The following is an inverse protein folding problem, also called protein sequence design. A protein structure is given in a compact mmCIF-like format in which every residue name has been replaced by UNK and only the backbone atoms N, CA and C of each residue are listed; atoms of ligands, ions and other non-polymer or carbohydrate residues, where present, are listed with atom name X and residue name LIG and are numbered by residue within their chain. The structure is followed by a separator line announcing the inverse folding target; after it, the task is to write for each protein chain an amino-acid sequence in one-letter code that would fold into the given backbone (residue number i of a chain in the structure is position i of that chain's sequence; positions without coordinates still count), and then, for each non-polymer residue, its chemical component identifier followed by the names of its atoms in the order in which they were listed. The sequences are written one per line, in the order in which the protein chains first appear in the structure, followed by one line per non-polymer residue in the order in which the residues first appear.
data_IF_472721379384
#
_entry.id   IF_472721379384
#
_cell.length_a   1.000
_cell.length_b   1.000
_cell.length_c   1.000
_cell.angle_alpha   90.00
_cell.angle_beta   90.00
_cell.angle_gamma   90.00
#
_symmetry.space_group_name_H-M   'P 1'
#
loop_
_entity.id
_entity.type
_entity.pdbx_description
1 polymer ?
#
# COMPACT_ATOMS: atom_id res chain seq x y z
N UNK A 1 -5.45 0.47 -45.73
CA UNK A 1 -5.82 0.80 -44.41
C UNK A 1 -6.66 0.92 -44.04
N UNK A 2 -7.29 0.72 -43.02
CA UNK A 2 -8.55 0.66 -42.16
C UNK A 2 -8.41 2.56 -41.58
N UNK A 3 -9.10 3.34 -42.13
CA UNK A 3 -9.26 4.61 -41.37
C UNK A 3 -9.61 4.60 -39.95
N UNK A 4 -9.10 4.96 -38.73
CA UNK A 4 -9.26 4.96 -37.85
C UNK A 4 -10.26 6.28 -37.83
N UNK A 5 -11.54 6.03 -37.43
CA UNK A 5 -12.67 7.51 -37.46
C UNK A 5 -12.71 7.93 -35.91
N UNK A 6 -12.81 9.24 -35.96
CA UNK A 6 -13.20 10.49 -34.41
C UNK A 6 -14.16 9.00 -33.93
N UNK A 7 -14.83 8.57 -34.06
CA UNK A 7 -16.04 7.23 -32.77
C UNK A 7 -15.39 6.60 -32.30
N UNK A 8 -14.13 5.66 -33.47
CA UNK A 8 -12.88 5.12 -33.01
C UNK A 8 -12.33 5.56 -31.73
N UNK A 9 -11.41 6.77 -32.05
CA UNK A 9 -10.55 7.20 -31.13
C UNK A 9 -11.57 7.78 -29.72
N UNK A 10 -12.89 7.90 -30.35
CA UNK A 10 -13.92 8.62 -28.81
C UNK A 10 -13.88 7.59 -28.25
N UNK A 11 -14.29 5.80 -28.50
CA UNK A 11 -14.50 4.56 -27.71
C UNK A 11 -12.89 4.27 -27.08
N UNK A 12 -11.70 4.73 -27.71
CA UNK A 12 -10.60 4.13 -27.05
C UNK A 12 -10.63 5.39 -25.64
N UNK A 13 -10.91 6.11 -25.72
CA UNK A 13 -10.81 7.64 -25.02
C UNK A 13 -11.85 7.36 -23.78
N UNK A 14 -13.11 6.69 -24.05
CA UNK A 14 -14.01 6.33 -23.25
C UNK A 14 -13.59 5.24 -22.36
N UNK A 15 -13.60 4.13 -22.86
CA UNK A 15 -12.78 2.99 -22.63
C UNK A 15 -11.68 2.94 -21.38
N UNK A 16 -10.06 3.88 -22.00
CA UNK A 16 -9.44 4.50 -20.89
C UNK A 16 -9.95 5.21 -19.73
N UNK A 17 -11.10 6.18 -19.80
CA UNK A 17 -11.59 6.71 -18.76
C UNK A 17 -12.44 5.68 -17.48
N UNK A 18 -12.63 5.01 -17.80
CA UNK A 18 -13.95 4.02 -17.09
C UNK A 18 -12.62 3.44 -16.72
N UNK A 19 -11.64 2.71 -17.26
CA UNK A 19 -10.57 1.26 -16.95
C UNK A 19 -10.13 2.44 -16.06
N UNK A 20 -9.58 3.99 -16.09
CA UNK A 20 -8.87 4.46 -14.87
C UNK A 20 -9.45 4.77 -13.98
N UNK A 21 -10.82 5.22 -13.99
CA UNK A 21 -11.82 5.35 -12.66
C UNK A 21 -11.89 3.56 -11.66
N UNK A 22 -12.04 2.95 -12.55
CA UNK A 22 -12.02 1.52 -11.76
C UNK A 22 -10.82 1.20 -11.23
N UNK A 23 -9.75 1.35 -11.84
CA UNK A 23 -8.92 1.32 -11.11
C UNK A 23 -8.40 2.01 -9.42
N UNK A 24 -8.79 3.35 -9.63
CA UNK A 24 -8.49 4.53 -8.55
C UNK A 24 -9.41 3.96 -7.65
N UNK A 25 -10.46 3.63 -7.93
CA UNK A 25 -11.51 2.86 -6.85
C UNK A 25 -11.26 2.00 -5.88
N UNK A 26 -10.61 0.98 -6.49
CA UNK A 26 -10.15 -0.37 -6.65
C UNK A 26 -9.00 -0.20 -5.29
N UNK A 27 -8.20 0.50 -5.86
CA UNK A 27 -7.16 1.23 -4.85
C UNK A 27 -7.03 1.75 -3.47
N UNK A 28 -8.42 2.89 -3.82
CA UNK A 28 -9.17 3.75 -2.42
C UNK A 28 -9.55 2.55 -1.82
N UNK A 29 -10.22 1.46 -1.97
CA UNK A 29 -11.31 0.81 -1.47
C UNK A 29 -9.67 0.03 -0.65
N UNK A 30 -8.63 -0.65 -1.06
CA UNK A 30 -7.81 -1.22 -0.34
C UNK A 30 -7.34 -0.48 0.24
N UNK A 31 -6.49 0.68 0.22
CA UNK A 31 -6.13 1.64 0.99
C UNK A 31 -7.22 1.71 2.66
N UNK A 32 -8.60 2.05 1.80
CA UNK A 32 -9.27 1.96 3.39
C UNK A 32 -9.00 1.00 4.00
N UNK A 33 -9.71 -0.29 3.69
CA UNK A 33 -9.24 -1.39 4.31
C UNK A 33 -8.05 -1.39 5.44
N UNK A 34 -7.06 -1.30 4.53
CA UNK A 34 -5.39 -1.10 5.29
C UNK A 34 -5.74 -0.52 6.38
N UNK A 35 -6.19 1.31 6.45
CA UNK A 35 -6.04 2.05 7.53
C UNK A 35 -6.96 2.00 8.39
N UNK A 36 -8.23 1.20 7.95
CA UNK A 36 -8.60 0.80 9.17
C UNK A 36 -7.97 -0.27 9.90
N UNK A 37 -7.42 -1.41 8.85
CA UNK A 37 -6.84 -2.16 10.22
C UNK A 37 -5.34 -2.09 10.86
N UNK A 38 -4.57 -0.85 10.51
CA UNK A 38 -3.90 0.11 11.04
C UNK A 38 -4.71 0.87 12.41
N UNK A 39 -6.09 1.41 12.27
CA UNK A 39 -5.94 1.94 13.45
C UNK A 39 -6.70 1.14 14.58
N UNK A 40 -7.31 -0.07 13.95
CA UNK A 40 -7.53 -1.11 15.34
C UNK A 40 -6.19 -2.18 15.75
N UNK A 41 -5.11 -1.62 15.05
CA UNK A 41 -4.15 -2.96 15.36
C UNK A 41 -3.11 -2.02 16.42
N UNK A 42 -3.08 -0.66 15.91
CA UNK A 42 -2.24 0.02 16.90
C UNK A 42 -0.76 0.29 16.41
N UNK A 43 -0.21 0.86 16.89
CA UNK A 43 1.65 1.31 17.03
C UNK A 43 2.52 -0.34 16.39
N UNK A 44 2.05 -1.29 16.75
CA UNK A 44 2.65 -2.63 17.02
C UNK A 44 3.08 -2.95 15.53
N UNK A 45 1.72 -3.09 15.25
CA UNK A 45 1.41 -4.00 13.80
C UNK A 45 1.52 -2.83 12.19
N UNK A 46 0.97 -1.94 12.95
CA UNK A 46 0.79 -0.86 11.65
C UNK A 46 2.44 -0.88 10.89
N UNK A 47 3.12 -1.14 10.95
CA UNK A 47 4.61 -1.46 10.05
C UNK A 47 4.22 -2.58 9.26
N UNK A 48 3.97 -3.91 9.81
CA UNK A 48 3.88 -5.01 8.82
C UNK A 48 2.67 -4.59 7.58
N UNK A 49 1.58 -4.19 8.17
CA UNK A 49 0.61 -3.74 7.53
C UNK A 49 0.48 -2.50 6.29
N UNK A 50 1.21 -1.38 6.66
CA UNK A 50 1.28 -0.54 5.77
C UNK A 50 3.03 -1.28 4.65
N UNK A 51 3.39 -2.10 5.43
CA UNK A 51 4.49 -2.37 4.00
C UNK A 51 4.95 -3.73 3.77
N UNK A 52 3.76 -4.68 3.42
CA UNK A 52 3.92 -6.61 3.65
C UNK A 52 5.13 -6.74 2.75
N UNK A 53 5.59 -6.10 1.93
CA UNK A 53 6.44 -6.75 1.02
C UNK A 53 8.25 -6.47 1.65
N UNK A 54 8.10 -5.30 2.44
CA UNK A 54 9.57 -5.04 3.01
C UNK A 54 10.03 -5.73 4.19
N UNK A 55 10.90 -6.45 4.33
CA UNK A 55 11.48 -7.32 4.77
C UNK A 55 11.73 -6.71 6.43
N UNK A 56 11.36 -7.53 6.98
CA UNK A 56 10.60 -6.76 8.71
C UNK A 56 12.75 -6.36 8.94
N UNK A 57 12.56 -4.82 9.39
CA UNK A 57 13.66 -4.25 9.91
C UNK A 57 13.97 -4.63 11.23
N UNK A 58 12.90 -5.29 11.88
CA UNK A 58 12.92 -5.77 13.47
C UNK A 58 13.66 -6.74 14.03
N UNK A 59 15.01 -7.23 13.50
CA UNK A 59 15.98 -8.05 13.80
C UNK A 59 16.66 -7.97 14.82
N UNK A 60 17.00 -6.38 15.26
CA UNK A 60 17.34 -5.67 16.29
C UNK A 60 16.46 -4.52 16.90
N UNK A 61 15.28 -4.43 17.04
CA UNK A 61 14.63 -4.07 17.81
C UNK A 61 14.08 -4.51 19.21
N UNK A 62 15.07 -4.48 20.64
CA UNK A 62 14.23 -5.21 21.30
C UNK A 62 13.30 -4.54 22.00
N UNK A 63 12.05 -4.66 22.16
CA UNK A 63 10.90 -4.18 23.52
C UNK A 63 11.63 -4.73 24.54
N UNK A 64 11.67 -3.59 25.51
CA UNK A 64 12.36 -4.69 26.55
C UNK A 64 13.33 -3.78 27.43
N UNK A 65 13.15 -3.65 28.85
CA UNK A 65 14.38 -3.35 30.06
C UNK A 65 16.08 -3.86 28.97
N UNK A 66 16.31 -2.75 28.17
CA UNK A 66 17.84 -3.59 27.67
C UNK A 66 18.95 -2.80 28.67
N UNK A 67 19.46 -3.97 28.88
CA UNK A 67 21.01 -3.29 30.07
C UNK A 67 22.03 -3.14 28.63
N UNK A 68 22.31 -2.05 29.33
CA UNK A 68 23.89 -1.34 28.36
C UNK A 68 24.38 -1.82 28.77
N UNK A 69 25.78 -2.66 27.56
CA UNK A 69 26.83 -3.50 27.42
C UNK A 69 27.94 -3.02 28.04
N UNK A 70 27.95 -1.71 28.67
CA UNK A 70 29.27 -1.35 29.81
C UNK A 70 28.81 -1.81 31.62
N UNK A 71 27.70 -2.87 31.35
CA UNK A 71 27.90 -3.01 33.17
C UNK A 71 29.09 -4.60 33.26
N UNK A 72 29.34 -5.04 32.07
CA UNK A 72 30.45 -6.43 32.75
C UNK A 72 31.82 -5.97 32.78
N UNK A 73 32.35 -5.63 34.36
CA UNK A 73 33.65 -5.07 34.37
C UNK A 73 33.90 -6.77 35.08
#
# INVERSE_FOLDING_TARGET
MKKISTNDLLMVAAAGAVAGVLIYLARRLQNHQMLKEIAEEGYETAHEVLFPDKKQIGQKLHYGPVLPEDYIN
#
